data_IF_178741519231
#
_entry.id   IF_178741519231
#
_cell.length_a   1.000
_cell.length_b   1.000
_cell.length_c   1.000
_cell.angle_alpha   90.00
_cell.angle_beta   90.00
_cell.angle_gamma   90.00
#
_symmetry.space_group_name_H-M   'P 1'
#
loop_
_entity.id
_entity.type
_entity.pdbx_description
1 polymer ?
#
# COMPACT_ATOMS: atom_id res chain seq x y z
N UNK A 1 27.20 -24.38 -37.17
CA UNK A 1 26.32 -23.46 -36.98
C UNK A 1 26.69 -23.39 -35.59
N UNK A 2 26.87 -22.28 -34.44
CA UNK A 2 27.07 -21.35 -33.78
C UNK A 2 26.02 -21.33 -33.12
N UNK A 3 25.67 -21.68 -32.17
CA UNK A 3 24.56 -21.60 -31.33
C UNK A 3 25.28 -20.47 -30.23
N UNK A 4 24.69 -19.31 -30.65
CA UNK A 4 25.14 -18.02 -29.81
C UNK A 4 24.50 -18.31 -28.47
N UNK A 5 25.30 -18.85 -27.22
CA UNK A 5 24.62 -18.81 -26.30
C UNK A 5 24.60 -17.66 -25.51
N UNK A 6 24.98 -16.68 -25.48
CA UNK A 6 24.34 -15.12 -25.28
C UNK A 6 23.27 -14.61 -25.38
N UNK A 7 21.82 -15.31 -26.06
CA UNK A 7 21.25 -15.01 -26.31
C UNK A 7 20.31 -15.72 -24.82
N UNK A 8 20.26 -16.71 -24.22
CA UNK A 8 19.96 -17.31 -23.44
C UNK A 8 19.21 -16.81 -21.68
N UNK A 9 20.68 -16.13 -21.45
CA UNK A 9 20.18 -15.43 -20.40
C UNK A 9 19.12 -13.92 -19.83
N UNK A 10 18.42 -13.89 -20.91
CA UNK A 10 17.72 -12.72 -20.99
C UNK A 10 16.61 -13.13 -20.47
N UNK A 11 15.87 -14.12 -19.87
CA UNK A 11 15.11 -15.26 -19.79
C UNK A 11 14.53 -15.32 -18.14
N UNK A 12 15.71 -15.15 -17.29
CA UNK A 12 14.90 -15.11 -15.82
C UNK A 12 13.91 -14.36 -15.79
N UNK A 13 13.13 -14.38 -16.12
CA UNK A 13 11.47 -13.94 -15.38
C UNK A 13 11.72 -14.03 -14.07
N UNK A 14 12.30 -13.31 -13.34
CA UNK A 14 12.25 -13.05 -11.80
C UNK A 14 10.86 -13.20 -11.50
N UNK A 15 10.01 -14.00 -11.16
CA UNK A 15 8.72 -13.33 -11.00
C UNK A 15 8.96 -13.25 -9.62
N UNK A 16 9.08 -11.68 -9.28
CA UNK A 16 9.29 -10.35 -8.58
C UNK A 16 8.07 -11.05 -7.60
N UNK A 17 7.70 -12.18 -6.86
CA UNK A 17 7.15 -12.32 -6.04
C UNK A 17 6.96 -11.10 -5.06
N UNK A 18 6.35 -9.77 -5.47
CA UNK A 18 6.12 -8.55 -4.61
C UNK A 18 5.45 -9.22 -3.61
N UNK A 19 6.18 -8.52 -2.37
CA UNK A 19 5.52 -9.03 -1.07
C UNK A 19 4.16 -8.11 -0.85
N UNK A 20 3.20 -8.54 -0.42
CA UNK A 20 1.69 -7.85 -0.70
C UNK A 20 1.00 -7.74 0.72
N UNK A 21 -0.31 -7.63 1.22
CA UNK A 21 -0.54 -7.18 2.36
C UNK A 21 -2.29 -6.95 1.70
N UNK A 22 -2.89 -7.85 2.85
CA UNK A 22 -4.65 -7.86 2.90
C UNK A 22 -4.68 -7.45 4.27
N UNK A 23 -5.72 -6.09 4.23
CA UNK A 23 -6.05 -5.42 5.54
C UNK A 23 -7.46 -5.61 5.56
N UNK A 24 -8.10 -6.24 7.01
CA UNK A 24 -9.67 -6.08 7.10
C UNK A 24 -9.80 -4.77 8.02
N UNK A 25 -10.92 -3.77 7.71
CA UNK A 25 -10.87 -2.99 8.42
C UNK A 25 -12.24 -2.42 8.75
N UNK A 26 -12.09 -2.44 9.87
CA UNK A 26 -13.34 -2.05 10.39
C UNK A 26 -13.69 -0.77 11.19
N UNK A 27 -14.95 0.13 10.70
CA UNK A 27 -15.69 0.89 11.09
C UNK A 27 -16.40 1.40 11.75
N UNK A 28 -16.51 1.94 12.87
CA UNK A 28 -17.34 2.14 14.22
C UNK A 28 -17.93 3.70 13.18
N UNK A 29 -18.99 4.46 14.34
CA UNK A 29 -19.10 5.80 13.79
C UNK A 29 -18.28 7.12 13.74
N UNK A 30 -17.28 6.59 14.92
CA UNK A 30 -15.77 8.05 14.79
C UNK A 30 -14.41 7.15 14.91
N UNK A 31 -14.33 6.12 14.22
CA UNK A 31 -13.19 5.51 14.32
C UNK A 31 -13.23 4.33 13.01
N UNK A 32 -11.89 3.62 12.94
CA UNK A 32 -11.65 2.78 11.95
C UNK A 32 -10.61 2.00 12.50
N UNK A 33 -10.89 0.75 12.80
CA UNK A 33 -9.73 -0.35 13.16
C UNK A 33 -9.07 -1.30 11.99
N UNK A 34 -7.57 -0.93 11.58
CA UNK A 34 -7.20 -1.87 10.57
C UNK A 34 -5.90 -2.78 11.18
N UNK A 35 -6.20 -3.14 12.43
CA UNK A 35 -5.20 -3.72 13.44
C UNK A 35 -5.14 -5.29 12.46
N UNK A 36 -6.02 -5.66 12.36
CA UNK A 36 -6.50 -7.27 11.44
C UNK A 36 -5.87 -7.24 10.11
N UNK A 37 -4.52 -7.36 9.71
CA UNK A 37 -4.13 -7.49 8.47
C UNK A 37 -3.14 -8.87 8.28
N UNK A 38 -2.77 -9.48 7.06
CA UNK A 38 -1.83 -10.33 6.71
C UNK A 38 -0.96 -9.58 6.01
N UNK A 39 0.32 -9.70 6.26
CA UNK A 39 1.46 -9.56 4.79
C UNK A 39 2.03 -11.24 4.49
N UNK A 40 1.91 -10.83 3.37
CA UNK A 40 2.53 -12.45 2.72
C UNK A 40 3.80 -11.78 2.17
N UNK A 41 4.45 -12.91 2.38
CA UNK A 41 5.99 -13.06 1.61
C UNK A 41 6.25 -14.18 0.71
N UNK A 42 7.41 -14.36 0.17
CA UNK A 42 8.17 -15.92 -0.55
C UNK A 42 7.86 -16.85 0.76
N UNK A 43 8.09 -16.42 1.80
CA UNK A 43 8.33 -17.29 3.16
C UNK A 43 7.55 -17.64 3.76
N UNK A 44 5.82 -17.02 3.80
CA UNK A 44 4.78 -17.05 4.31
C UNK A 44 3.70 -16.29 4.66
N UNK A 45 2.88 -16.67 5.74
CA UNK A 45 1.74 -14.87 5.55
C UNK A 45 1.84 -14.98 6.77
N UNK A 46 1.62 -13.74 7.81
CA UNK A 46 2.22 -13.20 9.21
C UNK A 46 1.03 -11.98 9.43
N UNK A 47 0.38 -12.46 10.77
CA UNK A 47 -0.74 -11.18 11.15
C UNK A 47 0.40 -10.23 11.47
N UNK A 48 -0.09 -9.00 10.88
CA UNK A 48 0.89 -7.54 11.40
C UNK A 48 -0.85 -6.51 11.48
N UNK A 49 -0.32 -5.87 12.32
CA UNK A 49 -1.06 -4.58 12.89
C UNK A 49 -0.55 -3.29 11.73
N UNK A 50 -2.04 -3.33 10.77
CA UNK A 50 -1.83 -2.22 9.83
C UNK A 50 -2.81 -0.58 10.12
N UNK A 51 -2.84 -0.67 11.31
CA UNK A 51 -2.57 1.16 12.13
C UNK A 51 -2.35 1.99 11.33
N UNK A 52 -2.83 3.16 11.22
CA UNK A 52 -2.07 4.22 10.79
C UNK A 52 -0.49 4.36 11.28
N UNK A 53 0.38 4.67 10.75
CA UNK A 53 1.68 5.14 11.70
C UNK A 53 2.87 3.97 11.00
N UNK A 54 3.67 3.87 12.23
CA UNK A 54 4.90 2.45 12.39
C UNK A 54 4.09 1.82 13.35
N UNK A 55 4.58 0.80 13.22
CA UNK A 55 4.42 -0.37 13.84
C UNK A 55 5.70 -1.52 14.25
N UNK A 56 5.47 -2.32 14.87
CA UNK A 56 6.27 -3.85 15.58
C UNK A 56 5.01 -4.63 14.77
N UNK A 57 6.30 -5.90 14.12
CA UNK A 57 5.94 -6.72 13.35
C UNK A 57 6.10 -8.03 13.80
N UNK A 58 5.41 -8.78 13.86
CA UNK A 58 6.23 -10.57 13.93
C UNK A 58 7.01 -11.11 12.45
N UNK A 59 7.01 -10.19 11.40
CA UNK A 59 7.33 -10.98 10.37
C UNK A 59 8.98 -11.06 10.26
N UNK A 60 9.40 -12.37 10.39
CA UNK A 60 10.81 -12.49 10.55
C UNK A 60 11.82 -11.23 9.90
N UNK A 61 12.70 -10.72 10.50
CA UNK A 61 13.81 -9.97 9.92
C UNK A 61 13.46 -8.54 9.45
N UNK A 62 11.74 -8.21 9.74
CA UNK A 62 11.25 -7.31 8.96
C UNK A 62 11.73 -6.05 10.18
N UNK A 63 11.96 -5.18 9.91
CA UNK A 63 12.53 -4.03 11.22
C UNK A 63 11.55 -2.28 11.00
N UNK A 64 11.08 -2.98 9.99
CA UNK A 64 10.60 -0.98 10.06
C UNK A 64 8.74 -1.96 9.09
N UNK A 65 7.81 -1.05 9.84
CA UNK A 65 6.53 -1.52 9.20
C UNK A 65 5.76 -0.45 9.34
N UNK A 66 5.17 0.38 8.36
CA UNK A 66 4.31 2.10 8.65
C UNK A 66 3.31 1.82 7.43
N UNK A 67 2.07 2.19 8.18
CA UNK A 67 1.36 2.66 6.89
C UNK A 67 0.83 4.27 6.83
N UNK A 68 0.27 4.37 5.78
CA UNK A 68 -0.25 5.78 5.67
C UNK A 68 -1.35 5.45 5.25
N UNK A 69 -2.63 5.60 5.65
CA UNK A 69 -4.01 5.49 5.23
C UNK A 69 -4.25 6.68 4.29
N UNK A 70 -4.12 7.77 4.90
CA UNK A 70 -4.38 9.15 4.60
C UNK A 70 -4.11 9.01 2.94
N UNK A 71 -3.18 8.65 2.63
CA UNK A 71 -2.13 8.85 1.67
C UNK A 71 -2.30 7.52 0.66
N UNK A 72 -2.76 6.48 1.27
CA UNK A 72 -3.02 4.99 0.96
C UNK A 72 -1.75 4.41 0.48
N UNK A 73 -0.32 4.40 1.21
CA UNK A 73 0.77 3.99 0.90
C UNK A 73 1.46 3.18 2.03
N UNK A 74 2.25 2.65 2.37
CA UNK A 74 2.86 2.04 3.30
C UNK A 74 4.40 1.52 2.79
N UNK A 75 4.85 1.23 3.68
CA UNK A 75 6.36 1.07 3.53
C UNK A 75 6.71 0.06 4.54
N UNK A 76 7.76 -0.64 4.43
CA UNK A 76 8.98 -1.84 4.68
C UNK A 76 10.21 -2.28 4.93
N UNK A 77 10.57 -2.40 5.71
CA UNK A 77 12.54 -3.01 5.29
C UNK A 77 12.33 -4.18 6.56
N UNK A 78 13.66 -4.77 5.68
CA UNK A 78 13.91 -5.97 6.11
C UNK A 78 15.55 -5.71 6.53
N UNK A 79 15.78 -6.36 7.57
CA UNK A 79 17.33 -6.12 8.20
C UNK A 79 18.61 -6.54 6.95
N UNK A 80 19.70 -5.65 6.61
CA UNK A 80 20.36 -5.92 5.80
C UNK A 80 19.70 -5.50 4.12
N UNK A 81 18.68 -4.67 4.32
CA UNK A 81 18.34 -4.14 3.45
C UNK A 81 18.74 -2.43 3.32
N UNK A 82 19.43 -1.77 2.88
CA UNK A 82 19.60 -0.33 2.30
C UNK A 82 18.43 0.47 2.50
N UNK A 83 17.34 0.16 1.27
CA UNK A 83 15.88 0.99 0.75
C UNK A 83 15.03 0.23 1.84
N UNK A 84 14.01 1.25 1.95
CA UNK A 84 12.91 0.46 2.17
C UNK A 84 12.26 -0.06 0.80
N UNK A 85 11.14 -0.72 0.92
CA UNK A 85 9.94 -1.27 -0.15
C UNK A 85 9.19 -0.54 0.44
N UNK A 86 7.77 -0.34 -0.78
CA UNK A 86 6.84 0.47 -0.64
C UNK A 86 5.52 -0.55 -1.71
N UNK A 87 4.54 -0.10 -0.41
CA UNK A 87 2.91 -0.55 -0.87
C UNK A 87 2.33 0.51 -1.68
N UNK A 88 1.00 0.66 -2.51
CA UNK A 88 -0.01 1.19 -2.40
C UNK A 88 -1.26 0.34 -2.38
N UNK A 89 -1.91 1.01 -2.00
CA UNK A 89 -3.65 0.31 -1.65
C UNK A 89 -3.77 -0.02 -3.43
N UNK A 90 -4.28 -1.13 -3.75
CA UNK A 90 -4.22 -1.75 -5.20
C UNK A 90 -6.03 -1.97 -5.24
N UNK A 91 -6.33 -2.77 -4.04
CA UNK A 91 -7.97 -2.53 -4.25
C UNK A 91 -9.00 -2.49 -2.91
N UNK A 92 -10.15 -2.07 -2.92
CA UNK A 92 -10.78 -2.30 -1.61
C UNK A 92 -12.52 -2.10 -2.13
N UNK A 93 -13.10 -3.38 -1.37
CA UNK A 93 -13.81 -4.04 -1.33
C UNK A 93 -14.76 -4.05 -0.09
N UNK A 94 -16.16 -3.58 0.10
CA UNK A 94 -16.81 -3.66 1.58
C UNK A 94 -17.77 -4.74 1.71
N UNK A 95 -17.17 -5.00 2.56
CA UNK A 95 -17.84 -6.27 3.08
C UNK A 95 -18.94 -6.55 4.36
N UNK A 96 -19.47 -7.41 4.38
CA UNK A 96 -20.33 -7.26 5.89
C UNK A 96 -19.28 -7.77 6.99
N UNK A 97 -19.38 -6.80 8.32
CA UNK A 97 -18.99 -6.84 9.53
C UNK A 97 -19.48 -7.84 10.30
N UNK A 98 -20.40 -8.81 9.97
CA UNK A 98 -20.90 -9.44 11.08
C UNK A 98 -21.57 -8.76 12.05
N UNK A 99 -21.67 -8.68 13.56
CA UNK A 99 -21.57 -8.35 14.82
C UNK A 99 -20.95 -7.18 15.25
N UNK A 100 -20.27 -7.16 14.84
CA UNK A 100 -18.09 -6.56 15.14
C UNK A 100 -18.42 -4.88 14.83
N UNK A 101 -19.11 -4.49 13.86
CA UNK A 101 -18.83 -3.36 13.24
C UNK A 101 -19.85 -2.85 12.26
N UNK A 102 -19.82 -1.35 11.52
CA UNK A 102 -21.19 -0.61 10.65
C UNK A 102 -20.67 -1.01 9.73
N UNK A 103 -19.53 -0.35 9.13
CA UNK A 103 -19.10 -0.94 7.91
C UNK A 103 -18.03 -1.49 7.66
N UNK A 104 -17.25 -2.51 7.01
CA UNK A 104 -16.12 -2.91 6.83
C UNK A 104 -15.74 -3.13 5.43
N UNK A 105 -14.09 -3.26 5.25
CA UNK A 105 -13.76 -3.44 4.40
C UNK A 105 -12.73 -4.18 3.95
N UNK A 106 -12.13 -4.74 2.81
CA UNK A 106 -11.19 -5.65 2.76
C UNK A 106 -10.45 -4.97 1.68
N UNK A 107 -9.38 -4.31 1.88
CA UNK A 107 -8.25 -3.81 1.26
C UNK A 107 -7.04 -4.92 0.55
N UNK A 108 -6.86 -4.84 -0.82
CA UNK A 108 -5.49 -5.50 -1.21
C UNK A 108 -4.45 -4.25 -1.24
N UNK A 109 -3.22 -4.62 -0.84
CA UNK A 109 -1.70 -3.54 -0.78
C UNK A 109 -0.92 -3.99 -2.09
N UNK A 110 -0.38 -4.10 -3.32
CA UNK A 110 0.78 -4.02 -3.90
C UNK A 110 2.57 -3.62 -3.65
N UNK A 111 3.08 -4.62 -3.95
CA UNK A 111 4.25 -3.73 -3.58
C UNK A 111 5.03 -3.17 -4.93
N UNK A 112 5.54 -1.90 -4.73
CA UNK A 112 5.77 -0.75 -5.99
C UNK A 112 7.38 -0.38 -5.64
N UNK A 113 7.39 -0.01 -6.47
CA UNK A 113 8.91 0.45 -6.61
C UNK A 113 8.56 1.73 -5.54
N UNK A 114 9.55 2.40 -4.54
CA UNK A 114 9.16 3.58 -3.83
C UNK A 114 9.81 4.63 -4.70
N UNK A 115 8.57 5.46 -4.73
CA UNK A 115 8.65 6.67 -5.62
C UNK A 115 8.21 7.75 -4.75
N UNK A 116 7.34 7.40 -3.50
CA UNK A 116 6.91 8.37 -2.53
C UNK A 116 7.80 9.77 -3.00
N UNK A 117 8.94 10.33 -3.38
CA UNK A 117 9.50 11.23 -2.79
C UNK A 117 9.60 12.43 -4.52
N UNK A 118 9.32 11.33 -5.24
CA UNK A 118 9.03 11.71 -6.96
C UNK A 118 7.75 12.71 -6.70
N UNK A 119 7.87 13.92 -7.06
CA UNK A 119 6.32 14.72 -7.14
C UNK A 119 5.87 14.75 -8.88
N UNK A 120 4.75 15.02 -9.50
CA UNK A 120 3.65 13.68 -9.12
C UNK A 120 3.47 12.79 -9.67
N UNK A 121 2.63 11.43 -9.11
CA UNK A 121 2.22 10.54 -9.93
C UNK A 121 1.65 10.55 -11.04
N UNK A 122 2.57 10.43 -12.28
CA UNK A 122 1.86 10.76 -13.74
C UNK A 122 0.45 10.31 -13.43
N UNK A 123 -0.22 10.86 -13.95
CA UNK A 123 -1.74 10.85 -14.21
C UNK A 123 -2.29 9.55 -14.93
N UNK A 124 -1.54 9.00 -15.59
CA UNK A 124 -1.33 7.60 -16.62
C UNK A 124 -1.48 6.62 -15.79
N UNK A 125 -0.61 6.46 -14.23
CA UNK A 125 -0.97 5.75 -13.01
C UNK A 125 -2.23 5.59 -12.10
N UNK A 126 -2.62 7.38 -12.06
CA UNK A 126 -3.36 7.34 -11.24
C UNK A 126 -4.88 7.23 -11.95
N UNK A 127 -5.19 7.17 -13.07
CA UNK A 127 -6.00 6.60 -13.67
C UNK A 127 -6.50 5.03 -13.64
N UNK A 128 -5.17 4.16 -13.02
CA UNK A 128 -5.58 2.61 -12.65
C UNK A 128 -5.64 2.46 -11.58
N UNK A 129 -5.66 3.22 -10.85
CA UNK A 129 -5.82 3.49 -8.84
C UNK A 129 -7.57 3.61 -8.93
N UNK A 130 -7.66 1.98 -8.03
CA UNK A 130 -9.17 2.50 -7.85
C UNK A 130 -9.04 3.65 -6.45
N UNK A 131 -9.58 4.59 -7.12
CA UNK A 131 -9.96 6.25 -6.62
C UNK A 131 -11.83 5.71 -5.84
N UNK A 132 -11.49 5.55 -4.51
CA UNK A 132 -12.24 5.64 -3.03
C UNK A 132 -12.86 6.71 -2.51
N UNK A 133 -13.87 6.40 -2.15
CA UNK A 133 -14.94 8.06 -1.80
C UNK A 133 -14.28 8.11 -0.26
N UNK A 134 -13.89 7.69 0.46
CA UNK A 134 -13.93 7.54 2.19
C UNK A 134 -12.50 8.59 2.56
N UNK A 135 -12.00 9.79 1.44
CA UNK A 135 -11.51 10.66 2.47
C UNK A 135 -11.40 11.61 1.80
N UNK A 136 -12.67 12.65 1.44
CA UNK A 136 -12.26 14.15 0.76
C UNK A 136 -12.53 14.33 2.34
N UNK A 137 -10.83 15.05 2.72
CA UNK A 137 -10.27 15.87 3.47
C UNK A 137 -10.73 17.10 3.07
N UNK A 138 -12.05 17.88 3.53
CA UNK A 138 -12.13 19.30 2.97
C UNK A 138 -11.07 20.38 3.40
N UNK A 139 -9.91 20.16 2.26
CA UNK A 139 -9.21 21.57 2.69
C UNK A 139 -9.77 22.55 2.02
N UNK A 140 -10.30 23.35 3.07
CA UNK A 140 -10.80 24.84 2.04
C UNK A 140 -10.17 25.29 0.91
N UNK A 141 -10.62 25.37 -0.02
CA UNK A 141 -9.67 26.11 -1.11
C UNK A 141 -9.54 27.79 -0.92
N UNK A 142 -8.59 28.43 -0.33
CA UNK A 142 -7.98 29.92 -0.25
C UNK A 142 -8.17 30.51 -1.84
N UNK A 143 -9.76 30.94 -1.79
CA UNK A 143 -9.77 32.16 -3.11
C UNK A 143 -8.87 32.86 -3.13
N UNK A 144 -8.15 32.90 -3.99
CA UNK A 144 -7.11 34.36 -4.24
C UNK A 144 -7.71 35.25 -5.02
N UNK A 145 -8.98 35.98 -4.70
CA UNK A 145 -9.25 37.00 -5.55
C UNK A 145 -8.16 38.39 -5.93
N UNK A 146 -8.08 37.98 -7.44
CA UNK A 146 -7.26 39.10 -7.52
C UNK A 146 -7.72 40.42 -8.21
N UNK A 147 -8.09 41.46 -7.22
CA UNK A 147 -8.37 42.20 -7.78
C UNK A 147 -7.96 43.58 -8.46
N UNK A 148 -8.11 43.60 -9.93
CA UNK A 148 -7.58 44.54 -11.27
C UNK A 148 -8.51 46.25 -10.45
N UNK A 149 -7.26 46.83 -10.22
CA UNK A 149 -7.96 48.23 -10.92
C UNK A 149 -6.54 49.35 -10.85
#
# INVERSE_FOLDING_TARGET
MRFDITAIIAAMALTVSADRLDVFTSCAPTSCDSSEATFYTDFGAYRVNANEGCRGTSVPAMTEFCMDWGNRRGHFRFSGQANKRCLVQDSEIRVGCGSKGTDCWRTSWKEIACYWREKPIPEEQLATEPHSTFFTSTVPTVATATAGN
#
